data_IF_768199660527
#
_entry.id   IF_768199660527
#
_cell.length_a   1.000
_cell.length_b   1.000
_cell.length_c   1.000
_cell.angle_alpha   90.00
_cell.angle_beta   90.00
_cell.angle_gamma   90.00
#
_symmetry.space_group_name_H-M   'P 1'
#
loop_
_entity.id
_entity.type
_entity.pdbx_description
1 polymer ?
#
# COMPACT_ATOMS: atom_id res chain seq x y z
N UNK A 1 -14.91 0.49 -6.72
CA UNK A 1 -14.17 -0.19 -5.73
C UNK A 1 -14.55 0.42 -4.67
N UNK A 2 -15.32 -0.29 -3.69
CA UNK A 2 -15.90 0.99 -2.28
C UNK A 2 -15.43 -0.62 -0.45
N UNK A 3 -15.60 -2.04 -1.59
CA UNK A 3 -15.04 -3.32 -0.36
C UNK A 3 -13.97 -2.60 0.33
N UNK A 4 -12.72 -2.80 -0.53
CA UNK A 4 -10.94 -2.48 0.11
C UNK A 4 -11.22 -1.28 0.63
N UNK A 5 -11.47 -0.75 -0.18
CA UNK A 5 -11.17 0.94 0.73
C UNK A 5 -12.15 1.07 2.01
N UNK A 6 -13.22 0.59 2.05
CA UNK A 6 -13.60 1.03 3.30
C UNK A 6 -12.71 0.00 4.75
N UNK A 7 -12.94 -1.12 3.76
CA UNK A 7 -11.76 -2.21 5.15
C UNK A 7 -10.70 -1.75 4.98
N UNK A 8 -9.54 -0.91 4.42
CA UNK A 8 -8.42 -0.47 4.88
C UNK A 8 -8.31 0.53 5.83
N UNK A 9 -9.55 1.54 5.77
CA UNK A 9 -10.10 2.46 6.80
C UNK A 9 -10.20 2.04 8.21
N UNK A 10 -10.93 0.90 8.06
CA UNK A 10 -11.68 -0.02 9.23
C UNK A 10 -10.29 -0.78 9.96
N UNK A 11 -9.74 -1.18 8.95
CA UNK A 11 -8.00 -1.86 9.40
C UNK A 11 -7.15 -0.32 10.39
N UNK A 12 -7.03 0.44 9.74
CA UNK A 12 -6.23 1.54 10.50
C UNK A 12 -6.61 1.86 11.75
N UNK A 13 -8.16 2.18 11.97
CA UNK A 13 -9.12 2.24 13.07
C UNK A 13 -8.98 1.16 13.98
N UNK A 14 -8.47 0.06 13.92
CA UNK A 14 -8.05 -0.93 14.96
C UNK A 14 -7.40 -0.71 15.75
N UNK A 15 -7.14 -1.18 16.97
CA UNK A 15 -6.16 -0.82 18.13
C UNK A 15 -5.34 -2.00 17.63
N UNK A 16 -3.81 -1.14 17.54
CA UNK A 16 -2.49 -1.47 17.48
C UNK A 16 -1.85 -1.37 16.18
N UNK A 17 -3.04 -0.92 15.44
CA UNK A 17 -2.76 -0.94 14.02
C UNK A 17 -2.21 0.69 13.44
N UNK A 18 -1.32 0.92 13.32
CA UNK A 18 0.02 1.81 12.89
C UNK A 18 -0.92 2.44 11.71
N UNK A 19 -0.53 1.72 10.19
CA UNK A 19 -0.64 2.02 9.14
C UNK A 19 -1.54 0.72 8.05
N UNK A 20 -1.97 0.99 7.27
CA UNK A 20 -2.72 0.55 6.30
C UNK A 20 -2.01 1.17 4.35
N UNK A 21 -1.32 0.45 4.31
CA UNK A 21 -1.23 0.82 2.90
C UNK A 21 -2.08 -0.01 1.30
N UNK A 22 -3.02 0.40 0.72
CA UNK A 22 -3.47 -0.30 -0.46
C UNK A 22 -2.99 -0.17 -1.69
N UNK A 23 -1.97 -0.99 -2.15
CA UNK A 23 -0.95 -0.91 -2.94
C UNK A 23 -2.42 -1.36 -4.53
N UNK A 24 -2.15 -0.46 -5.34
CA UNK A 24 -2.76 -0.48 -6.69
C UNK A 24 -1.54 0.06 -7.90
N UNK A 25 -2.18 0.07 -8.97
CA UNK A 25 -1.15 0.89 -10.58
C UNK A 25 -1.56 1.98 -10.20
N UNK A 26 -0.29 2.77 -10.67
CA UNK A 26 -0.47 4.10 -11.25
C UNK A 26 -0.65 3.94 -12.63
N UNK A 27 -1.80 4.89 -13.06
CA UNK A 27 -2.09 5.35 -14.06
C UNK A 27 -1.50 6.84 -14.76
N UNK A 28 -1.11 7.14 -15.85
CA UNK A 28 -0.76 8.77 -16.10
C UNK A 28 -1.60 8.66 -17.02
N UNK A 29 -2.32 8.01 -17.59
CA UNK A 29 -2.91 8.43 -18.97
C UNK A 29 -4.14 9.46 -19.23
N UNK A 30 -3.57 10.10 -20.21
CA UNK A 30 -4.99 11.70 -20.43
C UNK A 30 -5.86 11.73 -20.40
N UNK A 31 -6.71 10.40 -20.58
CA UNK A 31 -8.37 9.90 -20.81
C UNK A 31 -8.85 9.92 -19.37
N UNK A 32 -7.60 9.56 -18.37
CA UNK A 32 -8.53 9.42 -17.05
C UNK A 32 -7.85 10.69 -15.94
N UNK A 33 -9.20 10.91 -15.11
CA UNK A 33 -8.35 11.67 -14.01
C UNK A 33 -7.23 11.90 -13.44
N UNK A 34 -6.93 12.78 -13.39
CA UNK A 34 -5.24 13.21 -12.41
C UNK A 34 -4.95 12.39 -11.51
N UNK A 35 -6.14 12.01 -10.10
CA UNK A 35 -5.68 11.67 -8.92
C UNK A 35 -5.61 10.23 -9.13
N UNK A 36 -5.51 9.56 -10.40
CA UNK A 36 -4.95 7.80 -10.53
C UNK A 36 -3.32 8.18 -10.63
N UNK A 37 -2.82 9.15 -11.06
CA UNK A 37 -1.86 9.60 -11.55
C UNK A 37 -0.63 9.49 -9.79
N UNK A 38 -1.77 9.73 -9.12
CA UNK A 38 -1.31 10.38 -8.08
C UNK A 38 -0.04 9.73 -6.82
N UNK A 39 0.95 9.09 -6.70
CA UNK A 39 1.64 8.18 -6.09
C UNK A 39 1.27 7.77 -4.79
N UNK A 40 0.44 9.01 -3.82
CA UNK A 40 -0.19 8.83 -2.74
C UNK A 40 -1.59 9.13 -2.10
N UNK A 41 -2.24 8.65 -1.94
CA UNK A 41 -3.03 9.79 -1.39
C UNK A 41 -3.66 8.76 0.07
N UNK A 42 -3.82 10.01 1.13
CA UNK A 42 -4.46 9.72 2.38
C UNK A 42 -5.83 9.26 2.24
N UNK A 43 -6.42 8.22 2.88
CA UNK A 43 -7.54 8.34 2.74
C UNK A 43 -8.55 8.45 4.24
N UNK A 44 -7.79 8.28 5.42
CA UNK A 44 -8.00 8.40 7.08
C UNK A 44 -6.21 8.60 7.42
N UNK A 45 -6.32 9.78 8.06
CA UNK A 45 -5.35 9.91 9.27
C UNK A 45 -5.94 9.83 10.28
N UNK A 46 -5.07 8.62 10.78
CA UNK A 46 -5.44 8.74 12.47
C UNK A 46 -4.28 9.27 13.75
N UNK A 47 -3.67 10.39 12.79
CA UNK A 47 -2.74 11.45 13.71
C UNK A 47 -3.68 12.25 13.98
N UNK A 48 -4.39 12.29 15.56
CA UNK A 48 -5.20 13.39 15.59
C UNK A 48 -5.35 13.74 17.31
N UNK A 49 -5.67 14.88 17.87
CA UNK A 49 -5.31 15.55 18.81
C UNK A 49 -6.11 15.30 19.95
N UNK A 50 -7.24 14.13 19.95
CA UNK A 50 -7.85 13.75 20.88
C UNK A 50 -7.76 12.15 21.22
N UNK A 51 -6.72 11.45 20.79
CA UNK A 51 -6.22 10.10 21.35
C UNK A 51 -5.23 10.53 22.13
N UNK A 52 -4.98 9.79 23.24
CA UNK A 52 -3.98 9.42 24.45
C UNK A 52 -3.14 9.03 23.84
N UNK A 53 -2.87 8.29 22.58
CA UNK A 53 -1.79 7.95 21.74
C UNK A 53 -1.43 8.55 20.41
N UNK A 54 -0.69 9.52 20.92
CA UNK A 54 -0.44 10.40 19.21
C UNK A 54 0.94 9.66 18.51
N UNK A 55 -0.47 9.08 16.75
CA UNK A 55 0.33 8.66 15.94
C UNK A 55 1.13 9.51 15.38
N UNK A 56 2.18 8.98 14.88
CA UNK A 56 3.21 9.80 13.92
C UNK A 56 2.56 10.11 12.63
N UNK A 57 3.25 11.10 11.70
CA UNK A 57 2.67 11.93 10.37
C UNK A 57 2.00 10.48 9.50
N UNK A 58 2.78 9.41 9.55
CA UNK A 58 2.84 8.24 8.80
C UNK A 58 1.52 7.29 9.10
N UNK A 59 0.66 7.69 9.95
CA UNK A 59 -0.07 6.65 10.72
C UNK A 59 -1.64 6.47 9.89
N UNK A 60 -2.40 5.12 9.61
CA UNK A 60 -3.89 6.01 9.07
C UNK A 60 -3.87 4.86 8.03
N UNK A 61 -4.50 5.20 7.19
CA UNK A 61 -4.70 4.28 5.74
C UNK A 61 -4.51 5.74 4.18
N UNK A 62 -3.63 4.53 3.85
CA UNK A 62 -3.47 5.56 1.99
C UNK A 62 -4.01 4.67 1.02
N UNK A 63 -3.77 5.10 0.14
CA UNK A 63 -3.91 4.66 -1.75
C UNK A 63 -2.08 4.71 -1.80
N UNK A 64 -1.64 3.61 -2.43
CA UNK A 64 -0.59 3.36 -2.64
C UNK A 64 -0.22 3.17 -4.28
N UNK A 65 -0.04 3.93 -5.12
CA UNK A 65 0.28 3.77 -6.51
C UNK A 65 1.29 3.26 -7.29
N UNK A 66 1.59 2.16 -7.53
CA UNK A 66 3.06 1.92 -8.04
C UNK A 66 2.92 2.10 -9.34
N UNK A 67 3.50 2.51 -9.90
CA UNK A 67 4.16 2.40 -11.58
C UNK A 67 4.42 0.84 -11.92
N UNK A 68 3.62 0.55 -12.43
CA UNK A 68 4.28 -0.90 -13.52
C UNK A 68 3.31 -1.11 -14.76
N UNK A 69 4.24 -1.36 -16.25
CA UNK A 69 3.70 -1.40 -17.51
C UNK A 69 3.70 0.02 -17.63
N UNK A 70 3.16 -0.12 -19.15
CA UNK A 70 2.87 1.28 -19.87
C UNK A 70 1.87 2.17 -19.11
N UNK A 71 2.81 3.73 -18.71
CA UNK A 71 1.65 4.90 -17.77
C UNK A 71 0.88 5.41 -18.63
N UNK A 72 1.27 5.34 -19.52
CA UNK A 72 0.33 6.26 -20.77
C UNK A 72 -1.08 5.90 -20.99
N UNK A 73 -1.33 4.87 -20.98
CA UNK A 73 -2.46 3.92 -21.37
C UNK A 73 -3.32 3.53 -20.06
N UNK A 74 -4.33 3.04 -19.83
CA UNK A 74 -4.94 2.06 -19.35
C UNK A 74 -4.69 1.03 -20.14
N UNK A 75 -4.48 -0.36 -19.19
CA UNK A 75 -4.66 -1.74 -19.35
C UNK A 75 -6.06 -2.46 -18.68
N UNK A 76 -6.86 -3.44 -19.64
CA UNK A 76 -7.95 -4.15 -18.71
C UNK A 76 -6.65 -5.43 -17.89
N UNK A 77 -7.59 -5.56 -17.17
CA UNK A 77 -6.89 -6.71 -16.09
C UNK A 77 -6.33 -8.02 -16.32
N UNK A 78 -6.36 -8.48 -17.20
CA UNK A 78 -6.54 -9.22 -18.10
C UNK A 78 -4.60 -8.97 -19.06
N UNK A 79 -4.62 -7.65 -19.01
CA UNK A 79 -3.09 -7.70 -19.70
C UNK A 79 -2.33 -7.16 -18.57
N UNK A 80 -2.19 -7.39 -17.40
CA UNK A 80 -1.56 -6.88 -16.22
C UNK A 80 -0.30 -8.06 -16.29
N UNK A 81 -0.89 -9.34 -16.65
CA UNK A 81 0.10 -10.81 -15.96
C UNK A 81 1.70 -10.47 -16.08
N UNK A 82 1.78 -9.27 -17.63
CA UNK A 82 3.28 -9.65 -17.87
C UNK A 82 3.82 -8.81 -16.85
N UNK A 83 3.68 -7.63 -16.24
CA UNK A 83 4.20 -6.88 -15.78
C UNK A 83 4.14 -7.06 -13.64
N UNK A 84 3.45 -7.94 -13.46
CA UNK A 84 3.19 -8.79 -11.87
C UNK A 84 4.97 -8.18 -11.53
N UNK A 85 5.96 -8.78 -11.64
CA UNK A 85 6.87 -8.78 -11.59
C UNK A 85 7.57 -7.23 -10.91
N UNK A 86 7.30 -5.72 -11.85
CA UNK A 86 7.47 -4.93 -12.24
C UNK A 86 7.01 -4.33 -11.07
N UNK A 87 5.41 -4.77 -10.43
CA UNK A 87 4.96 -4.70 -9.50
C UNK A 87 5.17 -4.75 -7.83
N UNK A 88 5.32 -5.67 -7.93
CA UNK A 88 6.27 -6.57 -6.78
C UNK A 88 7.45 -6.10 -6.42
N UNK A 89 8.58 -5.44 -7.63
CA UNK A 89 9.97 -4.77 -7.17
C UNK A 89 9.21 -3.37 -6.87
N UNK A 90 8.20 -3.05 -7.18
CA UNK A 90 7.89 -1.55 -7.09
C UNK A 90 7.16 -0.95 -5.19
N UNK A 91 6.43 -2.26 -4.87
CA UNK A 91 5.81 -2.57 -4.17
C UNK A 91 6.77 -3.34 -2.77
N UNK A 92 7.61 -3.74 -3.24
CA UNK A 92 8.72 -4.20 -2.13
C UNK A 92 9.68 -3.03 -1.90
N UNK A 93 9.88 -1.82 -2.76
CA UNK A 93 10.91 -0.94 -2.69
C UNK A 93 9.96 0.50 -1.40
N UNK A 94 8.68 -0.18 -1.93
CA UNK A 94 7.70 1.30 -1.25
C UNK A 94 7.87 0.50 0.24
N UNK A 95 7.61 -0.62 0.34
CA UNK A 95 7.24 -1.38 1.79
C UNK A 95 8.64 -0.72 2.50
N UNK A 96 9.70 -1.34 1.74
CA UNK A 96 11.34 -1.04 2.45
C UNK A 96 11.36 0.50 2.94
N UNK A 97 11.32 1.62 2.52
CA UNK A 97 10.90 2.81 2.86
C UNK A 97 10.51 3.36 3.52
N UNK A 98 9.03 2.79 3.61
CA UNK A 98 8.01 2.80 4.51
C UNK A 98 8.52 2.18 6.04
N UNK A 99 8.87 1.06 6.38
CA UNK A 99 9.23 0.41 7.07
C UNK A 99 10.71 1.12 7.82
N UNK A 100 11.58 2.10 7.32
CA UNK A 100 12.54 3.04 7.44
C UNK A 100 11.84 3.74 8.62
N UNK A 101 10.89 4.49 7.41
CA UNK A 101 10.56 5.76 7.60
C UNK A 101 10.03 5.49 9.79
N UNK A 102 8.91 4.42 9.43
CA UNK A 102 8.01 4.29 10.63
C UNK A 102 8.72 3.98 11.66
N UNK A 103 9.62 3.19 11.23
CA UNK A 103 10.93 2.74 12.38
C UNK A 103 11.53 3.93 13.02
N UNK A 104 12.10 5.28 12.56
CA UNK A 104 12.20 6.24 12.65
C UNK A 104 11.46 7.00 13.16
N UNK A 105 10.12 6.77 12.90
CA UNK A 105 9.29 7.65 13.59
C UNK A 105 8.42 7.40 14.98
N UNK A 106 8.88 6.44 15.00
CA UNK A 106 8.17 5.52 16.05
C UNK A 106 9.39 5.57 17.23
N UNK A 107 10.47 6.03 17.01
CA UNK A 107 11.88 6.06 17.79
C UNK A 107 11.99 4.35 18.34
N UNK A 108 11.78 3.63 17.31
CA UNK A 108 11.99 1.85 17.53
C UNK A 108 13.77 1.90 17.15
N UNK A 109 14.10 2.66 16.47
CA UNK A 109 15.77 2.18 15.63
C UNK A 109 15.93 1.81 14.45
N UNK A 110 15.03 0.64 14.42
CA UNK A 110 14.98 0.02 13.31
C UNK A 110 13.86 0.15 12.39
N UNK A 111 13.91 -0.65 11.42
CA UNK A 111 13.02 -1.17 10.15
C UNK A 111 11.38 -1.32 11.32
N UNK A 112 10.18 -0.76 11.03
CA UNK A 112 9.03 -1.86 11.32
C UNK A 112 7.96 -2.20 9.95
N UNK A 113 8.30 -3.92 10.19
CA UNK A 113 7.81 -4.10 8.96
C UNK A 113 6.20 -4.40 9.06
N UNK A 114 5.64 -4.72 7.99
CA UNK A 114 4.10 -4.89 7.77
C UNK A 114 3.81 -6.34 8.54
N UNK A 115 2.96 -6.46 9.46
CA UNK A 115 2.32 -7.52 10.00
C UNK A 115 1.93 -8.80 9.12
N UNK A 116 1.20 -8.10 8.03
CA UNK A 116 0.75 -9.20 7.24
C UNK A 116 0.57 -8.33 5.84
N UNK A 117 0.31 -9.48 4.55
CA UNK A 117 0.62 -8.77 3.15
C UNK A 117 -1.32 -9.77 2.97
N UNK A 118 -2.04 -8.73 2.38
CA UNK A 118 -3.04 -8.99 1.87
C UNK A 118 -3.18 -9.31 0.58
N UNK A 119 -3.66 -10.23 -0.47
CA UNK A 119 -3.67 -10.02 -2.48
C UNK A 119 -5.80 -10.06 -2.73
N UNK A 120 -5.89 -9.09 -3.07
CA UNK A 120 -7.29 -9.46 -3.53
C UNK A 120 -7.50 -9.61 -4.61
N UNK A 121 -7.75 -10.33 -5.21
CA UNK A 121 -8.47 -11.19 -7.04
C UNK A 121 -6.59 -12.10 -7.20
N UNK A 122 -6.97 -12.13 -8.15
CA UNK A 122 -6.18 -13.70 -9.09
C UNK A 122 -4.99 -12.69 -8.95
N UNK A 123 -4.29 -11.72 -9.74
CA UNK A 123 -2.85 -10.79 -10.00
C UNK A 123 -2.55 -10.65 -8.76
N UNK A 124 -3.19 -10.02 -8.09
CA UNK A 124 -2.90 -9.32 -6.71
C UNK A 124 -2.43 -10.56 -5.98
N UNK A 125 -3.21 -11.72 -5.69
CA UNK A 125 -3.05 -13.08 -5.05
C UNK A 125 -1.23 -13.34 -5.16
N UNK A 126 -0.96 -13.95 -6.79
CA UNK A 126 0.29 -13.78 -7.03
C UNK A 126 1.52 -12.78 -6.60
N UNK A 127 1.37 -11.65 -6.60
CA UNK A 127 1.81 -10.33 -6.05
C UNK A 127 2.12 -10.36 -4.41
N UNK A 128 0.95 -10.69 -3.97
CA UNK A 128 0.88 -11.19 -2.14
C UNK A 128 2.30 -12.22 -1.63
N UNK A 129 1.93 -13.05 -2.59
CA UNK A 129 2.63 -14.18 -2.54
C UNK A 129 4.34 -14.44 -2.51
N UNK A 130 4.38 -13.35 -3.86
CA UNK A 130 5.83 -13.25 -4.36
C UNK A 130 6.41 -11.86 -2.97
N UNK A 131 5.80 -11.49 -2.31
CA UNK A 131 6.15 -10.34 -1.63
C UNK A 131 6.11 -11.13 -0.04
N UNK A 132 5.20 -11.85 -0.04
CA UNK A 132 5.67 -12.53 1.41
C UNK A 132 6.69 -13.34 1.37
N UNK A 133 6.97 -14.02 0.75
CA UNK A 133 7.94 -14.90 0.46
C UNK A 133 9.11 -13.67 0.42
N UNK A 134 9.65 -12.96 -0.42
CA UNK A 134 9.88 -12.44 -0.42
C UNK A 134 10.48 -11.25 0.98
N UNK A 135 9.40 -11.12 2.01
CA UNK A 135 10.26 -10.40 3.14
C UNK A 135 9.94 -11.32 4.57
N UNK A 136 9.68 -12.68 4.10
CA UNK A 136 9.04 -13.74 4.95
C UNK A 136 8.45 -12.93 6.02
N UNK A 137 7.01 -12.82 5.80
CA UNK A 137 5.85 -12.33 6.35
C UNK A 137 4.87 -13.35 6.05
N UNK A 138 3.66 -13.30 7.33
CA UNK A 138 2.35 -14.12 6.94
C UNK A 138 1.45 -13.25 5.49
N UNK A 139 0.96 -13.78 5.24
CA UNK A 139 0.01 -13.55 3.53
C UNK A 139 -1.37 -13.97 4.35
N UNK A 140 -2.39 -13.07 4.21
CA UNK A 140 -3.88 -13.54 4.30
C UNK A 140 -4.80 -13.56 3.44
#
# INVERSE_FOLDING_TARGET
VKYVVELAKALSSSPGVYRVDLLTRQILAPNFDRSYGEPAELLVSTSGKNSKQEKGENSGAYIIRIPFGPKDKYLAKEHLWPFIQEFVDGALSHIVRMSKAIGEETGRGHPVWPSVIHGHYASAGIAAALLSGALNLPMA
#
